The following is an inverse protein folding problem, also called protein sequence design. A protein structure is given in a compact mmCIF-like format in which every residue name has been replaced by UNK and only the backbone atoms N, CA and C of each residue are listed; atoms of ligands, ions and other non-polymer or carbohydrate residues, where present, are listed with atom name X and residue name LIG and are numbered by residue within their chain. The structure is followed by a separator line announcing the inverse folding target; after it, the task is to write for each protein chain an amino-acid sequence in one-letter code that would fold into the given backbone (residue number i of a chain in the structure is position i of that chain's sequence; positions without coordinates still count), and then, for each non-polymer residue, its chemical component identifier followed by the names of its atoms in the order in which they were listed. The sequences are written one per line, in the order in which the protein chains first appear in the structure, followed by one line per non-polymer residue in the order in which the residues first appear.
data_IF_419344817226
#
_entry.id   IF_419344817226
#
_cell.length_a   1.000
_cell.length_b   1.000
_cell.length_c   1.000
_cell.angle_alpha   90.00
_cell.angle_beta   90.00
_cell.angle_gamma   90.00
#
_symmetry.space_group_name_H-M   'P 1'
#
loop_
_entity.id
_entity.type
_entity.pdbx_description
1 polymer ?
#
# COMPACT_ATOMS: atom_id res chain seq x y z
N UNK A 1 -26.17 30.00 -9.92
CA UNK A 1 -25.94 29.30 -8.47
C UNK A 1 -26.51 27.76 -9.21
N UNK A 2 -25.54 26.86 -9.65
CA UNK A 2 -25.97 25.63 -10.32
C UNK A 2 -26.46 25.03 -8.75
N UNK A 3 -27.76 24.47 -9.22
CA UNK A 3 -28.17 23.38 -8.09
C UNK A 3 -27.51 22.25 -7.71
N UNK A 4 -27.42 21.67 -6.02
CA UNK A 4 -26.91 20.50 -5.99
C UNK A 4 -27.59 19.18 -6.91
N UNK A 5 -28.37 19.66 -7.33
CA UNK A 5 -28.82 18.59 -8.13
C UNK A 5 -28.28 18.29 -9.49
N UNK A 6 -28.25 19.77 -10.21
CA UNK A 6 -27.64 19.44 -11.76
C UNK A 6 -26.21 19.01 -11.25
N UNK A 7 -25.47 19.27 -10.24
CA UNK A 7 -24.17 18.82 -10.36
C UNK A 7 -24.27 17.25 -10.14
N UNK A 8 -24.91 16.78 -8.98
CA UNK A 8 -25.44 15.36 -9.10
C UNK A 8 -25.69 14.53 -10.43
N UNK A 9 -26.48 15.29 -11.16
CA UNK A 9 -26.95 14.51 -12.78
C UNK A 9 -25.85 14.41 -13.84
N UNK A 10 -25.13 15.39 -13.54
CA UNK A 10 -23.94 15.53 -14.15
C UNK A 10 -23.06 15.05 -14.00
N UNK A 11 -22.33 14.62 -12.37
CA UNK A 11 -21.94 13.32 -12.46
C UNK A 11 -22.22 12.01 -12.58
N UNK A 12 -23.32 11.99 -12.53
CA UNK A 12 -23.68 10.39 -12.53
C UNK A 12 -23.86 10.08 -14.29
N UNK A 13 -24.58 11.63 -15.58
CA UNK A 13 -23.66 11.24 -16.71
C UNK A 13 -22.50 11.03 -16.76
N UNK A 14 -21.29 11.64 -16.17
CA UNK A 14 -20.21 11.39 -16.41
C UNK A 14 -19.46 9.97 -16.10
N UNK A 15 -20.25 9.14 -15.28
CA UNK A 15 -20.29 8.22 -14.51
C UNK A 15 -20.60 6.81 -15.70
N UNK A 16 -22.27 7.21 -16.11
CA UNK A 16 -22.92 6.13 -17.29
C UNK A 16 -21.63 6.55 -18.40
N UNK A 17 -20.55 7.39 -18.94
CA UNK A 17 -20.49 7.80 -20.35
C UNK A 17 -18.76 6.98 -19.93
N UNK A 18 -18.55 7.05 -18.89
CA UNK A 18 -17.25 6.30 -18.16
C UNK A 18 -16.89 5.06 -18.49
N UNK A 19 -18.81 4.37 -17.53
CA UNK A 19 -18.66 2.77 -17.40
C UNK A 19 -18.98 2.71 -19.17
N UNK A 20 -19.61 3.20 -19.93
CA UNK A 20 -19.78 2.87 -21.39
C UNK A 20 -18.70 2.94 -22.43
N UNK A 21 -17.57 3.49 -22.13
CA UNK A 21 -16.36 3.82 -22.60
C UNK A 21 -15.49 2.48 -22.05
N UNK A 22 -15.68 1.86 -20.79
CA UNK A 22 -14.75 1.10 -20.25
C UNK A 22 -15.78 -0.32 -20.89
N UNK A 23 -16.76 -0.38 -21.20
CA UNK A 23 -17.58 -1.41 -21.34
C UNK A 23 -17.33 -1.70 -23.05
N UNK A 24 -17.15 -0.68 -23.72
CA UNK A 24 -16.45 -0.77 -25.19
C UNK A 24 -14.98 -1.17 -25.42
N UNK A 25 -14.22 -0.88 -24.34
CA UNK A 25 -13.11 -1.18 -24.59
C UNK A 25 -12.48 -2.80 -23.62
N UNK A 26 -13.82 -3.67 -23.30
CA UNK A 26 -13.60 -4.30 -22.42
C UNK A 26 -13.48 -5.66 -23.91
N UNK A 27 -12.77 -6.71 -23.97
CA UNK A 27 -12.86 -7.96 -24.69
C UNK A 27 -14.02 -8.88 -24.31
N UNK A 28 -15.02 -9.23 -25.20
CA UNK A 28 -16.06 -9.67 -24.83
C UNK A 28 -15.99 -10.87 -24.11
N UNK A 29 -16.81 -11.52 -22.85
CA UNK A 29 -16.66 -12.79 -22.50
C UNK A 29 -16.42 -13.76 -23.38
N UNK A 30 -15.70 -14.87 -23.30
CA UNK A 30 -15.64 -15.88 -24.08
C UNK A 30 -16.41 -17.00 -23.46
N UNK A 31 -17.07 -17.66 -24.52
CA UNK A 31 -18.30 -18.19 -24.03
C UNK A 31 -17.36 -19.40 -23.59
N UNK A 32 -18.30 -19.40 -22.67
CA UNK A 32 -18.10 -20.61 -21.22
C UNK A 32 -17.23 -21.77 -21.55
N UNK A 33 -16.29 -22.30 -21.76
CA UNK A 33 -14.97 -23.23 -22.07
C UNK A 33 -16.02 -24.36 -21.94
N UNK A 34 -15.84 -25.38 -22.98
CA UNK A 34 -16.78 -26.72 -23.35
C UNK A 34 -16.03 -28.02 -21.98
N UNK A 35 -16.76 -28.09 -20.94
CA UNK A 35 -15.79 -28.67 -19.88
C UNK A 35 -16.11 -30.49 -20.64
N UNK A 36 -14.61 -30.58 -21.00
CA UNK A 36 -14.33 -32.09 -21.44
C UNK A 36 -13.76 -32.81 -20.71
N UNK A 37 -14.11 -33.50 -20.01
CA UNK A 37 -13.26 -34.34 -19.17
C UNK A 37 -12.52 -35.33 -19.95
N UNK A 38 -11.01 -34.94 -20.18
CA UNK A 38 -10.29 -35.71 -20.79
C UNK A 38 -9.07 -35.82 -19.85
N UNK A 39 -8.36 -37.16 -19.78
CA UNK A 39 -7.21 -37.35 -18.76
C UNK A 39 -6.07 -36.40 -19.49
N UNK A 40 -5.64 -35.86 -18.46
CA UNK A 40 -4.84 -34.97 -18.82
C UNK A 40 -3.68 -36.22 -19.04
N UNK A 41 -3.05 -36.08 -20.84
CA UNK A 41 -2.02 -36.58 -21.31
C UNK A 41 -0.46 -35.80 -21.51
N UNK A 42 0.20 -37.09 -21.37
CA UNK A 42 1.74 -36.53 -21.33
C UNK A 42 2.21 -35.09 -21.88
N UNK A 43 1.22 -34.81 -23.11
CA UNK A 43 1.53 -33.52 -24.00
C UNK A 43 1.19 -32.26 -23.16
N UNK A 44 0.23 -32.22 -22.13
CA UNK A 44 -0.23 -30.85 -21.75
C UNK A 44 1.40 -30.78 -20.43
N UNK A 45 2.10 -31.17 -20.27
CA UNK A 45 3.49 -30.55 -19.27
C UNK A 45 4.52 -30.23 -20.09
N UNK A 46 4.32 -30.56 -21.63
CA UNK A 46 5.19 -30.17 -22.51
C UNK A 46 5.51 -28.69 -22.44
N UNK A 47 6.67 -28.20 -22.11
CA UNK A 47 6.65 -26.48 -22.31
C UNK A 47 6.60 -25.73 -21.01
N UNK A 48 5.65 -26.25 -19.53
CA UNK A 48 5.45 -25.80 -18.46
C UNK A 48 7.06 -25.89 -17.81
N UNK A 49 6.69 -24.71 -17.06
CA UNK A 49 8.39 -25.07 -15.83
C UNK A 49 8.22 -26.34 -15.49
N UNK A 50 9.49 -26.35 -15.23
CA UNK A 50 9.64 -27.61 -14.04
C UNK A 50 8.52 -27.53 -12.84
N UNK A 51 8.06 -28.83 -12.30
CA UNK A 51 7.10 -29.02 -11.70
C UNK A 51 6.89 -30.34 -11.33
N UNK A 52 5.20 -30.33 -10.68
CA UNK A 52 5.02 -31.54 -10.45
C UNK A 52 3.58 -31.82 -10.25
N UNK A 53 2.84 -32.63 -10.61
CA UNK A 53 1.27 -33.11 -10.89
C UNK A 53 0.81 -33.72 -9.15
N UNK A 54 0.38 -33.03 -8.27
CA UNK A 54 -0.22 -33.23 -6.86
C UNK A 54 -1.52 -34.05 -6.82
N UNK A 55 -1.69 -34.88 -6.52
CA UNK A 55 -3.06 -35.40 -6.69
C UNK A 55 -3.85 -35.75 -4.99
N UNK A 56 -5.19 -35.26 -5.15
CA UNK A 56 -6.02 -35.53 -3.69
C UNK A 56 -6.96 -35.98 -3.75
N UNK A 57 -8.52 -35.54 -3.03
CA UNK A 57 -9.46 -36.34 -3.24
C UNK A 57 -10.40 -35.53 -4.01
N UNK A 58 -10.16 -34.32 -4.55
CA UNK A 58 -10.70 -33.72 -5.47
C UNK A 58 -10.18 -33.68 -7.33
N UNK A 59 -9.09 -34.63 -6.94
CA UNK A 59 -8.22 -34.41 -8.77
C UNK A 59 -6.88 -33.99 -8.54
N UNK A 60 -6.47 -33.72 -9.96
CA UNK A 60 -4.92 -33.50 -10.02
C UNK A 60 -5.02 -31.66 -9.86
N UNK A 61 -3.56 -31.65 -9.60
CA UNK A 61 -3.53 -30.01 -10.36
C UNK A 61 -1.58 -29.71 -10.13
N UNK A 62 -1.43 -28.80 -11.37
CA UNK A 62 0.26 -28.84 -11.07
C UNK A 62 0.78 -27.93 -10.66
N UNK A 63 1.93 -27.65 -9.55
CA UNK A 63 2.54 -27.75 -8.57
C UNK A 63 4.25 -27.06 -9.18
N UNK A 64 4.40 -25.52 -9.23
CA UNK A 64 5.93 -25.36 -9.35
C UNK A 64 6.70 -24.99 -7.79
N UNK A 65 7.15 -25.42 -7.39
CA UNK A 65 7.82 -25.15 -5.93
C UNK A 65 9.19 -24.65 -6.48
N UNK A 66 10.12 -23.51 -5.63
CA UNK A 66 11.09 -22.60 -5.86
C UNK A 66 11.40 -22.31 -4.38
N UNK A 67 12.63 -22.92 -3.79
CA UNK A 67 13.19 -22.70 -2.37
C UNK A 67 14.22 -21.51 -2.50
N UNK A 68 13.83 -20.49 -1.38
CA UNK A 68 15.05 -19.46 -1.43
C UNK A 68 16.07 -19.50 -0.42
N UNK A 69 17.15 -19.55 0.24
CA UNK A 69 17.52 -19.24 1.59
C UNK A 69 17.17 -17.74 2.19
N UNK A 70 17.01 -17.83 3.44
CA UNK A 70 17.13 -16.76 4.12
C UNK A 70 17.91 -15.58 3.43
N UNK A 71 19.02 -15.53 3.71
CA UNK A 71 20.06 -14.82 2.87
C UNK A 71 19.99 -14.00 1.71
N UNK A 72 19.59 -15.12 0.55
CA UNK A 72 19.16 -14.61 -0.40
C UNK A 72 18.33 -13.23 -0.34
N UNK A 73 19.09 -12.13 -1.15
CA UNK A 73 18.59 -10.84 -1.09
C UNK A 73 17.22 -10.71 -2.67
N UNK A 74 16.18 -9.77 -1.89
CA UNK A 74 15.31 -9.55 -2.96
C UNK A 74 15.00 -7.67 -3.27
N UNK A 75 16.25 -7.04 -3.55
CA UNK A 75 16.44 -5.68 -3.48
C UNK A 75 17.29 -4.89 -1.93
N UNK A 76 16.84 -4.42 -1.18
CA UNK A 76 17.68 -3.86 -0.26
C UNK A 76 18.06 -5.10 0.48
N UNK A 77 17.02 -5.76 0.76
CA UNK A 77 16.99 -6.89 2.04
C UNK A 77 17.01 -8.18 1.76
N UNK A 78 17.65 -8.97 2.41
CA UNK A 78 17.30 -10.65 2.64
C UNK A 78 15.69 -10.87 3.30
N UNK A 79 15.47 -11.79 2.44
CA UNK A 79 13.84 -12.40 2.96
C UNK A 79 14.30 -12.69 4.31
N UNK A 80 14.83 -13.40 5.09
CA UNK A 80 15.13 -13.36 6.56
C UNK A 80 15.33 -12.08 7.25
N UNK A 81 15.17 -10.67 6.97
CA UNK A 81 15.06 -9.66 7.18
C UNK A 81 13.66 -9.16 7.87
N UNK A 82 12.27 -9.88 7.28
CA UNK A 82 11.19 -9.99 7.65
C UNK A 82 11.10 -10.39 8.71
N UNK A 83 11.22 -11.63 9.48
CA UNK A 83 11.57 -12.36 10.41
C UNK A 83 11.06 -11.79 11.50
N UNK A 84 12.04 -10.52 11.84
CA UNK A 84 12.54 -9.58 12.66
C UNK A 84 11.90 -8.53 12.99
N UNK A 85 10.80 -8.37 12.03
CA UNK A 85 10.06 -7.13 11.99
C UNK A 85 8.46 -7.81 12.89
N UNK A 86 7.63 -7.19 12.87
CA UNK A 86 6.33 -7.27 13.86
C UNK A 86 5.51 -6.79 12.57
N UNK A 87 4.15 -7.45 12.44
CA UNK A 87 3.10 -7.34 11.39
C UNK A 87 2.05 -6.23 12.19
N UNK A 88 2.18 -6.17 13.60
CA UNK A 88 1.54 -5.05 14.73
C UNK A 88 1.78 -3.83 14.19
N UNK A 89 3.26 -3.51 13.49
CA UNK A 89 3.36 -2.07 13.31
C UNK A 89 2.50 -1.70 12.19
N UNK A 90 1.55 -2.10 11.00
CA UNK A 90 0.38 -2.41 10.43
C UNK A 90 -0.76 -1.70 10.74
N UNK A 91 -0.90 -2.97 12.09
CA UNK A 91 -2.22 -3.27 12.98
C UNK A 91 -2.57 -1.58 13.32
N UNK A 92 -1.15 -0.65 14.04
CA UNK A 92 -1.27 0.33 14.42
C UNK A 92 -1.72 1.47 13.63
N UNK A 93 -1.36 1.40 12.29
CA UNK A 93 -1.71 2.05 11.26
C UNK A 93 -3.11 1.78 10.74
N UNK A 94 -3.84 0.66 10.89
CA UNK A 94 -5.05 0.21 10.42
C UNK A 94 -5.38 -0.34 11.59
N UNK A 95 -6.27 -0.37 12.56
CA UNK A 95 -7.17 -1.83 13.42
C UNK A 95 -7.85 -2.45 12.89
N UNK A 96 -8.36 -1.47 11.77
CA UNK A 96 -9.50 -2.40 11.33
C UNK A 96 -8.33 -3.62 9.86
N UNK A 97 -7.23 -3.97 10.12
CA UNK A 97 -6.95 -4.97 9.28
C UNK A 97 -7.18 -6.13 10.34
N UNK A 98 -7.27 -6.36 11.29
CA UNK A 98 -7.85 -7.56 11.70
C UNK A 98 -6.39 -8.05 12.62
N UNK A 99 -5.44 -7.78 12.43
CA UNK A 99 -3.87 -8.14 12.84
C UNK A 99 -4.16 -8.95 14.73
N UNK A 100 -3.83 -9.97 14.67
CA UNK A 100 -3.45 -10.19 16.13
C UNK A 100 -1.74 -9.70 16.01
N UNK A 101 -1.68 -9.44 17.09
CA UNK A 101 -0.49 -8.86 17.69
C UNK A 101 0.52 -10.34 18.13
N UNK A 102 -0.06 -11.63 18.68
CA UNK A 102 0.69 -12.43 18.43
C UNK A 102 1.22 -13.85 17.37
N UNK A 103 0.87 -12.72 16.10
CA UNK A 103 1.13 -13.25 14.74
C UNK A 103 2.15 -12.79 13.97
N UNK A 104 2.97 -13.61 13.78
CA UNK A 104 4.46 -13.64 13.31
C UNK A 104 4.49 -13.47 11.36
N UNK A 105 5.25 -13.36 11.06
CA UNK A 105 5.27 -13.18 9.46
C UNK A 105 6.09 -15.47 9.05
N UNK A 106 6.59 -15.87 10.31
CA UNK A 106 6.13 -17.18 10.15
C UNK A 106 4.80 -18.15 9.70
N UNK A 107 3.83 -17.36 10.39
CA UNK A 107 2.60 -17.89 10.43
C UNK A 107 2.09 -17.09 8.98
N UNK A 108 2.33 -16.01 8.10
CA UNK A 108 1.94 -15.35 7.09
C UNK A 108 1.63 -16.31 5.36
N UNK A 109 0.87 -16.01 4.91
CA UNK A 109 0.79 -16.36 3.13
C UNK A 109 1.06 -15.42 2.75
N UNK A 110 1.74 -15.45 1.73
CA UNK A 110 2.06 -14.22 0.81
C UNK A 110 0.95 -14.85 -0.28
N UNK A 111 0.16 -13.95 -0.69
CA UNK A 111 -0.61 -14.83 -2.29
C UNK A 111 -0.41 -13.68 -3.01
N UNK A 112 -0.92 -14.24 -4.26
CA UNK A 112 -1.08 -13.68 -5.45
C UNK A 112 -2.06 -14.41 -6.61
N UNK A 113 -2.54 -13.66 -6.95
CA UNK A 113 -3.18 -14.61 -7.87
C UNK A 113 -3.91 -14.49 -9.47
N UNK A 114 -3.23 -15.22 -10.66
CA UNK A 114 -3.71 -15.04 -11.70
C UNK A 114 -5.20 -15.62 -12.13
N UNK A 115 -5.84 -14.51 -13.13
CA UNK A 115 -7.17 -15.06 -13.79
C UNK A 115 -7.74 -14.98 -14.88
N UNK A 116 -8.99 -15.68 -15.46
CA UNK A 116 -9.19 -15.82 -16.53
C UNK A 116 -9.71 -14.48 -16.72
N UNK A 117 -9.90 -13.64 -16.23
CA UNK A 117 -10.63 -12.34 -16.79
C UNK A 117 -10.18 -11.20 -15.50
N UNK A 118 -10.47 -9.79 -15.81
CA UNK A 118 -10.53 -8.73 -15.28
C UNK A 118 -11.10 -8.15 -14.23
N UNK A 119 -12.02 -8.92 -13.99
CA UNK A 119 -13.11 -8.72 -12.98
C UNK A 119 -13.66 -9.71 -12.50
N UNK A 120 -14.07 -9.40 -11.01
CA UNK A 120 -14.49 -10.33 -10.08
C UNK A 120 -16.14 -10.74 -10.44
N UNK A 121 -15.97 -11.66 -11.03
CA UNK A 121 -17.58 -13.04 -11.60
C UNK A 121 -17.20 -13.94 -10.75
N UNK A 122 -18.41 -14.37 -11.13
CA UNK A 122 -19.29 -16.14 -11.04
C UNK A 122 -18.77 -17.23 -11.89
N UNK A 123 -18.07 -16.51 -12.97
CA UNK A 123 -17.16 -17.10 -14.44
C UNK A 123 -16.19 -16.68 -14.52
N UNK A 124 -15.37 -15.98 -13.55
CA UNK A 124 -13.75 -16.09 -13.12
C UNK A 124 -13.12 -16.96 -12.03
N UNK A 125 -11.89 -17.67 -13.37
CA UNK A 125 -11.46 -18.63 -12.57
C UNK A 125 -9.82 -18.23 -12.26
N UNK A 126 -9.36 -18.49 -10.58
CA UNK A 126 -7.83 -18.78 -10.60
C UNK A 126 -7.14 -19.72 -10.87
N UNK A 127 -6.59 -19.31 -12.31
CA UNK A 127 -5.95 -20.67 -12.56
C UNK A 127 -4.74 -20.31 -12.11
N UNK A 128 -3.94 -19.58 -11.79
CA UNK A 128 -2.96 -20.22 -10.94
C UNK A 128 -2.87 -19.24 -9.63
N UNK A 129 -2.41 -19.75 -8.57
CA UNK A 129 -2.54 -18.84 -7.40
C UNK A 129 -0.83 -18.93 -7.06
N UNK A 130 -0.16 -18.31 -6.78
CA UNK A 130 1.28 -17.94 -6.17
C UNK A 130 0.83 -17.81 -4.34
N UNK A 131 1.79 -18.45 -3.72
CA UNK A 131 2.24 -18.93 -2.40
C UNK A 131 3.19 -18.68 -2.08
N UNK A 132 3.71 -17.63 -1.05
CA UNK A 132 4.76 -17.33 -0.57
C UNK A 132 4.65 -17.98 1.14
N UNK A 133 5.51 -19.00 1.74
CA UNK A 133 5.67 -18.90 3.20
C UNK A 133 6.85 -19.39 3.52
N UNK A 134 7.46 -19.36 4.42
CA UNK A 134 8.24 -19.30 6.10
C UNK A 134 8.52 -20.67 5.97
N UNK A 135 9.58 -21.58 5.75
CA UNK A 135 9.52 -22.98 6.53
C UNK A 135 10.77 -23.01 6.91
N UNK A 136 10.54 -24.39 7.51
CA UNK A 136 11.65 -25.44 8.05
C UNK A 136 11.87 -26.54 7.00
N UNK A 137 12.90 -26.52 6.00
CA UNK A 137 12.99 -27.79 5.19
C UNK A 137 13.71 -28.94 6.21
N UNK A 138 13.74 -30.35 6.39
CA UNK A 138 14.03 -31.57 7.29
C UNK A 138 15.00 -31.83 6.31
N UNK A 139 16.38 -31.92 6.31
CA UNK A 139 17.25 -32.92 6.37
C UNK A 139 16.81 -34.24 6.13
N UNK A 140 16.60 -34.06 4.49
CA UNK A 140 16.25 -35.27 4.09
C UNK A 140 15.36 -35.24 3.03
N UNK A 141 14.49 -34.07 2.48
CA UNK A 141 13.75 -34.00 1.31
C UNK A 141 14.71 -33.94 0.18
N UNK A 142 15.71 -34.81 -0.45
CA UNK A 142 16.36 -34.75 -1.17
C UNK A 142 15.99 -34.09 -2.65
N UNK A 143 14.69 -34.01 -2.87
CA UNK A 143 14.10 -33.49 -4.18
C UNK A 143 14.48 -31.86 -4.32
N UNK A 144 14.83 -31.26 -2.67
CA UNK A 144 15.09 -29.86 -3.23
C UNK A 144 16.64 -29.46 -2.74
N UNK A 145 17.42 -30.49 -2.78
CA UNK A 145 19.29 -29.99 -2.68
C UNK A 145 19.83 -29.43 -4.02
N UNK A 146 19.43 -28.86 -4.67
CA UNK A 146 20.00 -28.24 -5.95
C UNK A 146 20.31 -26.94 -5.58
N UNK A 147 20.38 -26.04 -4.23
CA UNK A 147 20.81 -24.85 -3.89
C UNK A 147 22.42 -24.97 -2.53
N UNK A 148 23.22 -24.98 -3.11
CA UNK A 148 24.18 -24.84 -1.87
C UNK A 148 23.67 -24.24 -0.31
N UNK A 149 24.21 -25.39 0.77
CA UNK A 149 24.23 -25.32 1.79
C UNK A 149 24.51 -24.43 2.59
N UNK A 150 23.76 -23.36 2.96
CA UNK A 150 24.34 -22.55 3.87
C UNK A 150 23.46 -23.23 5.67
N UNK A 151 24.39 -23.28 6.39
CA UNK A 151 24.44 -24.13 7.50
C UNK A 151 23.65 -23.33 8.57
N UNK A 152 22.07 -23.94 8.34
CA UNK A 152 21.15 -22.90 9.20
C UNK A 152 21.18 -23.51 10.69
N UNK A 153 21.04 -21.86 10.97
CA UNK A 153 21.57 -22.07 12.70
C UNK A 153 20.77 -23.07 13.47
N UNK A 154 21.04 -23.69 14.18
CA UNK A 154 20.25 -24.87 15.30
C UNK A 154 19.27 -24.67 16.61
N UNK A 155 18.86 -23.12 16.13
CA UNK A 155 17.70 -22.41 17.14
C UNK A 155 16.76 -21.76 15.93
N UNK A 156 16.82 -22.09 14.45
CA UNK A 156 15.68 -20.87 14.04
C UNK A 156 14.49 -22.07 13.67
N UNK A 157 13.10 -21.32 13.88
CA UNK A 157 11.97 -22.78 13.47
C UNK A 157 12.00 -22.31 11.95
N UNK A 158 12.38 -21.66 11.24
CA UNK A 158 12.73 -21.42 9.90
C UNK A 158 14.03 -21.78 8.77
N UNK A 159 14.21 -21.78 8.04
CA UNK A 159 15.38 -22.08 7.20
C UNK A 159 15.50 -21.20 5.66
N UNK A 160 14.06 -21.43 5.09
CA UNK A 160 13.98 -20.98 3.66
C UNK A 160 12.41 -20.34 3.57
N UNK A 161 12.79 -19.30 2.73
CA UNK A 161 11.32 -18.64 1.92
C UNK A 161 11.09 -19.63 0.75
N UNK A 162 9.65 -20.09 0.76
CA UNK A 162 9.20 -21.37 -0.53
C UNK A 162 8.05 -21.13 -1.01
N UNK A 163 8.60 -20.69 -2.15
CA UNK A 163 7.09 -20.10 -3.42
C UNK A 163 6.47 -21.22 -4.24
N UNK A 164 5.26 -21.78 -3.98
CA UNK A 164 4.25 -22.68 -4.35
C UNK A 164 3.78 -21.94 -5.43
N UNK A 165 3.78 -22.27 -7.04
CA UNK A 165 2.64 -21.51 -7.02
C UNK A 165 1.49 -22.73 -8.14
N UNK A 166 0.23 -23.12 -7.42
CA UNK A 166 -0.70 -23.84 -7.80
C UNK A 166 -1.22 -23.61 -9.59
N UNK A 167 -1.56 -24.31 -10.06
CA UNK A 167 -1.59 -24.02 -11.67
C UNK A 167 -2.19 -25.25 -12.18
N UNK A 168 -3.69 -24.42 -12.83
CA UNK A 168 -4.99 -25.81 -12.98
C UNK A 168 -4.24 -25.29 -14.83
N UNK A 169 -3.88 -27.06 -15.43
CA UNK A 169 -3.88 -26.58 -16.61
C UNK A 169 -5.15 -26.61 -17.72
N UNK A 170 -6.41 -27.12 -16.80
CA UNK A 170 -7.68 -27.02 -17.42
C UNK A 170 -8.71 -26.69 -16.25
N UNK A 171 -9.65 -26.08 -16.80
CA UNK A 171 -10.61 -26.18 -15.42
C UNK A 171 -11.50 -26.72 -14.25
N UNK A 172 -11.16 -28.14 -14.95
CA UNK A 172 -11.22 -29.38 -14.15
C UNK A 172 -10.32 -29.86 -13.13
N UNK A 173 -9.61 -28.97 -12.67
CA UNK A 173 -8.34 -29.17 -12.16
C UNK A 173 -8.66 -28.17 -11.04
N UNK A 174 -9.58 -27.37 -10.85
CA UNK A 174 -10.15 -26.52 -9.58
C UNK A 174 -10.22 -26.88 -8.01
N UNK A 175 -10.76 -27.78 -8.34
CA UNK A 175 -10.90 -28.72 -6.99
C UNK A 175 -9.73 -29.14 -6.39
N UNK A 176 -8.97 -29.63 -7.07
CA UNK A 176 -7.40 -29.81 -6.57
C UNK A 176 -6.74 -29.17 -5.99
N UNK A 177 -6.44 -27.98 -6.81
CA UNK A 177 -6.17 -26.62 -6.44
C UNK A 177 -6.74 -25.73 -5.53
N UNK A 178 -7.57 -25.66 -5.35
CA UNK A 178 -8.60 -25.24 -3.53
C UNK A 178 -8.50 -25.95 -2.43
N UNK A 179 -8.17 -26.94 -2.77
CA UNK A 179 -8.54 -28.32 -1.58
C UNK A 179 -6.96 -28.35 -0.85
N UNK A 180 -5.88 -28.25 -1.67
CA UNK A 180 -4.12 -28.25 -1.95
C UNK A 180 -4.13 -26.04 -1.01
N UNK A 181 -4.71 -25.58 -1.41
CA UNK A 181 -5.20 -24.12 -0.92
C UNK A 181 -5.46 -23.81 0.55
N UNK A 182 -6.54 -25.05 0.13
CA UNK A 182 -6.95 -24.89 1.80
C UNK A 182 -6.21 -25.76 3.00
N UNK A 183 -5.41 -26.81 2.81
CA UNK A 183 -4.72 -27.20 3.44
C UNK A 183 -3.56 -26.06 3.89
N UNK A 184 -2.85 -25.34 3.13
CA UNK A 184 -2.06 -24.82 3.47
C UNK A 184 -2.58 -23.17 4.52
N UNK A 185 -3.71 -22.88 3.87
CA UNK A 185 -4.63 -21.85 4.52
C UNK A 185 -4.54 -22.25 5.99
N UNK A 186 -5.28 -23.25 6.56
CA UNK A 186 -5.54 -24.01 7.60
C UNK A 186 -4.11 -23.42 8.42
N UNK A 187 -3.07 -24.15 7.84
CA UNK A 187 -2.10 -23.99 8.74
C UNK A 187 -1.03 -22.74 9.06
N UNK A 188 -1.99 -21.73 8.62
CA UNK A 188 -1.16 -20.25 8.44
C UNK A 188 -2.03 -19.55 9.19
N UNK A 189 -1.96 -18.47 9.75
CA UNK A 189 -2.71 -17.35 10.42
C UNK A 189 -2.73 -16.10 9.76
N UNK A 190 -2.09 -15.77 9.19
CA UNK A 190 -2.33 -14.19 8.34
C UNK A 190 -1.85 -14.26 6.47
N UNK A 191 -3.15 -13.81 6.11
CA UNK A 191 -2.42 -13.40 4.43
C UNK A 191 -1.90 -12.35 3.97
N UNK A 192 -1.26 -12.30 3.40
CA UNK A 192 -0.55 -11.26 3.42
C UNK A 192 -0.53 -10.97 1.45
N UNK A 193 -0.70 -9.43 0.86
CA UNK A 193 -1.54 -9.97 -0.30
C UNK A 193 -0.86 -8.15 -1.15
N UNK A 194 -1.30 -7.89 -2.33
CA UNK A 194 -0.95 -6.35 -3.43
C UNK A 194 -2.65 -6.55 -3.82
N UNK A 195 -3.48 -5.48 -3.40
CA UNK A 195 -4.26 -5.39 -3.59
C UNK A 195 -5.69 -6.42 -3.53
N UNK A 196 -5.35 -7.50 -2.45
CA UNK A 196 -5.91 -9.00 -3.00
C UNK A 196 -7.28 -8.66 -2.07
N UNK A 197 -7.71 -7.56 -0.89
CA UNK A 197 -8.42 -7.24 -0.52
C UNK A 197 -9.41 -7.27 -1.08
N UNK A 198 -9.57 -6.17 -2.29
CA UNK A 198 -10.66 -6.18 -3.03
C UNK A 198 -10.75 -6.69 -4.43
N UNK A 199 -9.49 -7.64 -5.01
CA UNK A 199 -9.49 -8.53 -5.58
C UNK A 199 -9.60 -9.91 -5.60
N UNK A 200 -8.09 -10.42 -5.28
CA UNK A 200 -7.89 -12.22 -4.97
C UNK A 200 -8.67 -12.57 -3.68
N UNK A 201 -8.75 -12.27 -2.56
CA UNK A 201 -9.56 -12.94 -1.93
C UNK A 201 -10.82 -13.13 -1.72
N UNK A 202 -11.75 -12.01 -2.73
CA UNK A 202 -13.32 -11.93 -2.70
C UNK A 202 -13.49 -13.19 -3.50
N UNK A 203 -12.17 -13.25 -5.06
CA UNK A 203 -12.34 -14.07 -6.04
C UNK A 203 -12.18 -15.58 -5.27
N UNK A 204 -11.38 -15.89 -4.46
CA UNK A 204 -11.26 -17.32 -4.31
C UNK A 204 -12.21 -17.50 -3.05
N UNK A 205 -12.74 -16.69 -2.27
CA UNK A 205 -13.65 -17.18 -1.28
C UNK A 205 -15.30 -17.31 -2.48
N UNK A 206 -15.58 -16.78 -3.77
CA UNK A 206 -16.07 -17.31 -4.28
C UNK A 206 -15.89 -18.83 -5.04
N UNK A 207 -14.85 -18.57 -5.51
CA UNK A 207 -14.53 -19.66 -5.95
C UNK A 207 -14.80 -21.14 -5.20
N UNK A 208 -14.15 -21.02 -3.49
CA UNK A 208 -14.30 -21.80 -2.80
C UNK A 208 -16.02 -21.93 -2.65
N UNK A 209 -16.42 -21.05 -2.61
CA UNK A 209 -17.94 -21.01 -2.25
C UNK A 209 -18.84 -21.98 -3.82
N UNK A 210 -18.48 -21.98 -4.47
CA UNK A 210 -19.19 -22.67 -5.88
C UNK A 210 -18.55 -24.60 -5.95
N UNK A 211 -17.54 -24.58 -5.81
CA UNK A 211 -16.88 -25.75 -5.29
C UNK A 211 -17.38 -26.77 -4.23
N UNK A 212 -17.70 -26.26 -3.03
CA UNK A 212 -18.04 -26.52 -2.30
C UNK A 212 -19.51 -27.44 -2.57
N UNK A 213 -19.82 -27.48 -2.96
CA UNK A 213 -21.05 -28.31 -3.81
C UNK A 213 -20.80 -29.55 -4.13
N UNK A 214 -19.48 -29.61 -5.38
CA UNK A 214 -19.29 -30.53 -6.22
C UNK A 214 -18.35 -31.18 -4.89
N UNK A 215 -17.44 -30.59 -4.55
CA UNK A 215 -16.61 -31.09 -3.31
C UNK A 215 -16.55 -31.10 -2.12
N UNK A 216 -16.66 -32.32 -1.45
CA UNK A 216 -17.47 -32.45 -0.02
C UNK A 216 -16.29 -31.68 0.74
N UNK A 217 -15.00 -32.44 0.83
CA UNK A 217 -13.89 -31.81 1.23
C UNK A 217 -13.90 -30.04 1.03
N UNK A 218 -14.19 -28.89 0.85
CA UNK A 218 -13.96 -28.02 0.57
C UNK A 218 -15.69 -27.06 1.19
N UNK A 219 -16.02 -28.00 1.87
CA UNK A 219 -17.23 -27.31 2.96
C UNK A 219 -16.91 -26.95 4.11
N UNK A 220 -17.05 -25.64 3.77
CA UNK A 220 -16.26 -24.68 5.15
C UNK A 220 -15.51 -24.17 5.01
N UNK A 221 -14.04 -24.60 4.06
CA UNK A 221 -12.63 -23.83 3.67
C UNK A 221 -12.74 -22.16 3.22
N UNK A 222 -14.00 -22.14 2.79
CA UNK A 222 -14.24 -20.50 2.48
C UNK A 222 -14.17 -20.13 3.82
N UNK A 223 -14.46 -19.71 4.68
CA UNK A 223 -14.06 -19.21 6.06
C UNK A 223 -12.50 -18.97 6.53
N UNK A 224 -11.46 -20.06 5.65
CA UNK A 224 -9.88 -19.58 6.01
C UNK A 224 -9.60 -17.97 5.27
N UNK A 225 -10.36 -17.42 4.28
CA UNK A 225 -10.29 -16.47 3.47
C UNK A 225 -11.35 -15.62 4.24
N UNK A 226 -11.94 -15.78 5.32
CA UNK A 226 -13.10 -14.85 5.91
C UNK A 226 -12.63 -13.37 5.75
N UNK A 227 -13.42 -12.21 5.79
CA UNK A 227 -12.67 -10.66 6.07
C UNK A 227 -12.40 -10.72 7.80
N UNK A 228 -12.85 -11.19 8.51
CA UNK A 228 -12.11 -11.44 10.06
C UNK A 228 -10.76 -12.25 10.44
N UNK A 229 -10.20 -12.59 9.05
CA UNK A 229 -9.60 -13.27 9.32
C UNK A 229 -7.69 -11.91 9.39
N UNK A 230 -6.69 -12.28 9.71
CA UNK A 230 -6.18 -11.50 9.97
C UNK A 230 -5.43 -11.34 8.38
N UNK A 231 -4.98 -9.76 7.71
CA UNK A 231 -4.97 -9.47 6.26
C UNK A 231 -4.50 -8.74 6.30
N UNK A 232 -3.37 -8.23 5.73
CA UNK A 232 -2.14 -7.40 5.45
C UNK A 232 -2.10 -7.06 4.01
N UNK A 233 -3.13 -5.95 3.28
CA UNK A 233 -3.13 -5.30 2.05
C UNK A 233 -2.08 -4.16 1.72
N UNK A 234 -0.77 -4.67 1.37
CA UNK A 234 0.27 -3.89 1.12
C UNK A 234 0.27 -2.87 0.09
N UNK A 235 -0.95 -2.57 -0.56
CA UNK A 235 -1.45 -1.49 -1.30
C UNK A 235 -1.23 0.01 -0.47
N UNK A 236 -2.37 -0.25 0.36
CA UNK A 236 -2.94 0.36 1.65
C UNK A 236 -1.37 1.17 2.22
N UNK A 237 -0.69 0.68 3.09
CA UNK A 237 0.53 1.15 3.43
C UNK A 237 1.64 2.02 2.75
N UNK A 238 1.83 1.06 1.42
CA UNK A 238 2.51 2.08 0.34
C UNK A 238 1.91 2.93 -0.25
N UNK A 239 0.11 3.45 -0.16
CA UNK A 239 0.04 4.43 -1.19
C UNK A 239 0.23 5.66 -0.19
N UNK A 240 -0.08 4.90 1.54
CA UNK A 240 0.09 6.33 2.56
C UNK A 240 1.41 6.48 2.53
N UNK A 241 2.22 5.90 2.54
CA UNK A 241 3.65 6.15 2.68
C UNK A 241 3.92 6.92 1.36
N UNK A 242 4.03 6.49 -0.01
CA UNK A 242 5.06 7.07 -1.13
C UNK A 242 4.22 7.48 -2.57
N UNK A 243 2.59 7.47 -1.94
CA UNK A 243 1.87 8.47 -3.02
C UNK A 243 2.13 9.94 -2.79
N UNK A 244 2.86 10.66 -2.43
CA UNK A 244 3.12 11.86 -2.61
C UNK A 244 4.38 12.20 -3.07
N UNK A 245 5.52 11.02 -2.97
CA UNK A 245 6.25 11.02 -4.15
C UNK A 245 6.18 10.31 -5.26
N UNK A 246 5.72 9.32 -5.64
CA UNK A 246 5.53 8.36 -6.88
C UNK A 246 4.10 8.22 -7.14
N UNK A 247 4.02 9.04 -8.81
CA UNK A 247 3.32 9.05 -9.47
C UNK A 247 2.47 7.90 -9.48
N UNK A 248 2.63 6.40 -9.24
CA UNK A 248 2.24 5.56 -9.25
C UNK A 248 2.64 4.40 -8.21
N UNK A 249 1.76 3.66 -7.68
CA UNK A 249 1.99 2.81 -6.60
C UNK A 249 1.64 0.95 -6.56
N UNK A 250 1.33 0.96 -8.19
CA UNK A 250 1.52 -0.40 -8.44
C UNK A 250 2.36 -1.21 -8.28
N UNK A 251 2.68 -2.50 -8.09
CA UNK A 251 3.98 -3.21 -7.57
C UNK A 251 5.12 -2.96 -8.55
N UNK A 252 4.76 -3.24 -9.87
CA UNK A 252 6.14 -2.72 -10.76
C UNK A 252 7.01 -1.93 -10.46
N UNK A 253 6.31 -0.53 -10.27
CA UNK A 253 6.61 0.64 -9.81
C UNK A 253 7.70 0.77 -8.29
N UNK A 254 6.82 0.65 -7.57
CA UNK A 254 7.64 0.23 -6.47
C UNK A 254 8.70 -0.84 -6.38
N UNK A 255 8.93 -1.70 -7.59
CA UNK A 255 10.05 -2.53 -7.11
C UNK A 255 11.27 -1.63 -8.35
N UNK A 256 10.82 -0.74 -8.89
CA UNK A 256 12.04 0.07 -9.63
C UNK A 256 12.14 1.10 -8.82
N UNK A 257 11.27 1.91 -8.04
CA UNK A 257 11.46 3.23 -7.09
C UNK A 257 12.12 2.77 -5.85
N UNK A 258 11.33 1.76 -5.30
CA UNK A 258 11.67 1.49 -3.68
C UNK A 258 12.47 0.32 -3.58
N UNK A 259 12.65 -0.73 -4.16
CA UNK A 259 12.90 -1.35 -4.00
C UNK A 259 14.46 -2.33 -5.06
N UNK A 260 14.37 -0.95 -5.52
CA UNK A 260 15.53 -1.13 -7.29
C UNK A 260 15.82 -2.34 -7.98
N UNK A 261 14.71 -2.50 -8.21
CA UNK A 261 14.63 -3.99 -8.58
C UNK A 261 13.46 -4.11 -10.00
N UNK A 262 14.26 -4.62 -11.28
CA UNK A 262 13.86 -4.75 -11.90
C UNK A 262 13.41 -6.00 -13.05
N UNK A 263 11.70 -6.49 -13.19
CA UNK A 263 11.80 -7.39 -14.03
C UNK A 263 12.76 -8.16 -15.53
N UNK A 264 12.68 -8.72 -15.53
CA UNK A 264 13.76 -9.29 -16.69
C UNK A 264 12.52 -8.67 -17.96
N UNK A 265 12.79 -9.15 -19.29
CA UNK A 265 11.85 -8.51 -20.80
C UNK A 265 11.49 -9.84 -20.62
N UNK A 266 11.36 -11.24 -20.22
CA UNK A 266 10.33 -12.09 -19.80
C UNK A 266 9.44 -12.05 -19.05
N UNK A 267 9.11 -10.49 -18.53
CA UNK A 267 7.96 -10.42 -17.83
C UNK A 267 6.58 -10.27 -19.06
N UNK A 268 5.68 -10.75 -18.49
CA UNK A 268 4.13 -10.23 -19.43
C UNK A 268 3.38 -8.86 -18.98
N UNK A 269 3.12 -8.81 -19.58
CA UNK A 269 1.88 -7.25 -18.97
C UNK A 269 0.75 -8.45 -18.27
N UNK A 270 -0.09 -8.06 -17.42
CA UNK A 270 -0.90 -8.42 -16.58
C UNK A 270 -2.52 -8.52 -17.34
N UNK A 271 -2.55 -7.43 -18.14
CA UNK A 271 -3.83 -7.53 -18.69
C UNK A 271 -3.74 -8.66 -19.82
N UNK A 272 -2.52 -8.91 -20.37
CA UNK A 272 -2.44 -9.99 -21.23
C UNK A 272 -2.54 -11.36 -20.81
N UNK A 273 -2.70 -11.90 -19.45
CA UNK A 273 -2.21 -13.10 -18.60
C UNK A 273 -3.83 -14.01 -19.13
N UNK A 274 -4.89 -13.18 -19.08
CA UNK A 274 -6.19 -14.34 -19.07
C UNK A 274 -6.09 -14.74 -20.97
N UNK A 275 -5.81 -13.90 -21.68
CA UNK A 275 -5.66 -14.21 -22.82
C UNK A 275 -4.91 -15.39 -23.06
N UNK A 276 -3.45 -15.49 -22.47
CA UNK A 276 -2.12 -16.25 -23.02
C UNK A 276 -2.96 -17.76 -22.22
N UNK A 277 -3.47 -17.74 -21.12
CA UNK A 277 -4.09 -18.85 -20.33
C UNK A 277 -5.15 -19.75 -21.01
N UNK A 278 -6.09 -18.64 -21.90
CA UNK A 278 -7.36 -19.08 -22.67
C UNK A 278 -6.57 -19.65 -24.12
N UNK A 279 -5.78 -18.81 -24.65
CA UNK A 279 -4.74 -19.40 -25.91
C UNK A 279 -4.42 -20.95 -25.54
N UNK A 280 -3.32 -21.40 -24.33
CA UNK A 280 -3.05 -22.35 -23.72
C UNK A 280 -3.76 -23.42 -23.84
N UNK A 281 -4.93 -23.27 -22.93
CA UNK A 281 -6.04 -24.27 -22.64
C UNK A 281 -6.66 -24.96 -24.05
N UNK A 282 -6.69 -23.86 -25.31
CA UNK A 282 -7.28 -24.34 -26.49
C UNK A 282 -6.02 -25.21 -27.79
N UNK A 283 -4.84 -24.60 -27.62
CA UNK A 283 -3.91 -24.86 -27.71
C UNK A 283 -2.59 -25.80 -27.32
N UNK A 284 -2.44 -26.42 -26.08
CA UNK A 284 -1.96 -27.28 -25.38
C UNK A 284 -0.83 -26.55 -25.39
N UNK A 285 -0.33 -24.92 -26.30
CA UNK A 285 1.06 -24.90 -26.20
C UNK A 285 1.15 -23.90 -24.56
N UNK A 286 2.27 -24.61 -23.74
CA UNK A 286 2.49 -23.95 -22.52
C UNK A 286 3.71 -22.70 -22.53
N UNK A 287 4.20 -22.27 -24.06
CA UNK A 287 5.42 -21.92 -23.95
C UNK A 287 5.21 -20.20 -23.21
N UNK A 288 3.79 -19.40 -23.43
CA UNK A 288 3.33 -18.14 -23.00
C UNK A 288 3.16 -18.46 -21.51
N UNK A 289 2.95 -19.76 -21.10
CA UNK A 289 2.78 -19.82 -19.58
C UNK A 289 3.60 -19.92 -18.58
N UNK A 290 5.35 -20.24 -19.26
CA UNK A 290 6.32 -19.58 -18.66
C UNK A 290 7.08 -18.13 -17.90
N UNK A 291 6.35 -17.35 -18.99
CA UNK A 291 6.02 -15.94 -19.05
C UNK A 291 5.24 -15.43 -17.64
N UNK A 292 4.13 -16.44 -17.82
CA UNK A 292 2.73 -16.33 -16.67
C UNK A 292 3.09 -16.78 -14.99
N UNK A 293 4.21 -17.67 -15.00
CA UNK A 293 4.70 -17.83 -13.79
C UNK A 293 5.91 -17.28 -13.47
N UNK A 294 6.52 -16.81 -14.21
CA UNK A 294 7.52 -16.02 -14.11
C UNK A 294 7.00 -14.18 -13.11
N UNK A 295 6.01 -13.75 -14.03
CA UNK A 295 5.31 -12.82 -13.36
C UNK A 295 4.74 -13.28 -11.95
N UNK A 296 3.71 -14.26 -11.48
CA UNK A 296 3.11 -14.31 -10.29
C UNK A 296 4.39 -14.56 -9.39
N UNK A 297 5.71 -14.89 -10.12
CA UNK A 297 6.83 -15.44 -9.12
C UNK A 297 7.04 -14.30 -8.44
N UNK A 298 7.71 -13.22 -9.22
CA UNK A 298 8.00 -11.99 -9.34
C UNK A 298 7.24 -11.12 -7.95
N UNK A 299 6.14 -11.42 -8.33
CA UNK A 299 4.70 -10.60 -7.69
C UNK A 299 4.85 -10.94 -6.48
N UNK A 300 4.96 -12.54 -5.58
CA UNK A 300 5.66 -12.43 -4.46
C UNK A 300 6.58 -12.37 -3.68
N UNK A 301 7.68 -12.62 -4.54
CA UNK A 301 8.89 -12.23 -3.93
C UNK A 301 9.27 -10.88 -3.73
N UNK A 302 8.74 -10.01 -4.17
CA UNK A 302 8.33 -8.65 -4.04
C UNK A 302 7.39 -8.06 -3.16
N UNK A 303 6.35 -8.68 -2.64
CA UNK A 303 5.92 -8.80 -2.12
C UNK A 303 6.49 -8.92 -0.13
N UNK A 304 7.60 -9.87 -0.22
CA UNK A 304 8.56 -9.69 0.98
C UNK A 304 8.85 -8.86 1.20
N UNK A 305 9.65 -8.45 -0.22
CA UNK A 305 10.78 -7.39 0.38
C UNK A 305 10.05 -5.98 0.61
N UNK A 306 8.64 -6.07 0.05
CA UNK A 306 8.03 -4.68 0.25
C UNK A 306 7.47 -4.65 1.27
N UNK A 307 7.42 -5.81 1.95
CA UNK A 307 6.70 -6.03 3.47
C UNK A 307 8.01 -5.38 4.32
N UNK A 308 9.29 -5.74 4.35
CA UNK A 308 10.37 -5.37 4.90
C UNK A 308 10.83 -3.95 4.44
N UNK A 309 10.38 -3.67 3.44
CA UNK A 309 10.86 -2.14 3.31
C UNK A 309 9.73 -1.10 4.08
N UNK A 310 8.60 -1.48 4.30
CA UNK A 310 7.84 -1.01 4.67
C UNK A 310 7.83 -0.82 5.88
N UNK A 311 7.85 -1.67 6.78
CA UNK A 311 7.97 -2.83 8.25
C UNK A 311 8.95 -1.20 8.47
N UNK A 312 10.44 -1.35 7.96
CA UNK A 312 11.34 -0.66 8.55
C UNK A 312 11.05 1.09 8.08
N UNK A 313 10.20 1.31 6.96
CA UNK A 313 10.36 2.71 7.26
C UNK A 313 9.08 2.99 8.46
N UNK A 314 7.86 2.16 9.04
CA UNK A 314 7.43 2.84 10.30
C UNK A 314 7.68 2.52 10.94
N UNK A 315 8.98 1.71 11.27
CA UNK A 315 9.88 1.56 12.26
C UNK A 315 10.42 2.88 12.90
N UNK A 316 10.07 3.84 12.34
CA UNK A 316 11.20 4.97 12.56
C UNK A 316 11.85 5.58 11.18
N UNK A 317 12.43 4.52 10.34
CA UNK A 317 13.26 4.89 9.14
C UNK A 317 14.71 4.75 9.04
N UNK A 318 15.05 4.61 10.33
CA UNK A 318 16.60 4.39 10.20
C UNK A 318 17.30 3.32 9.71
N UNK A 319 15.97 2.35 9.51
CA UNK A 319 17.44 1.55 8.07
C UNK A 319 16.54 1.43 6.69
N UNK A 320 15.83 2.63 6.66
CA UNK A 320 14.99 2.57 4.99
C UNK A 320 15.48 3.78 4.51
N UNK A 321 15.73 4.15 3.24
CA UNK A 321 16.40 5.09 2.34
C UNK A 321 15.08 6.02 2.03
N UNK A 322 14.56 6.65 3.27
CA UNK A 322 13.49 7.61 3.30
C UNK A 322 13.36 8.98 2.39
N UNK A 323 12.51 9.41 1.27
CA UNK A 323 13.35 11.01 0.94
C UNK A 323 12.18 11.63 1.78
N UNK A 324 12.24 12.76 1.77
CA UNK A 324 11.30 14.19 1.94
C UNK A 324 10.02 14.13 2.32
N UNK A 325 9.73 13.32 0.93
CA UNK A 325 7.95 13.40 0.75
C UNK A 325 7.44 12.12 2.17
N UNK A 326 8.53 11.16 1.88
CA UNK A 326 8.23 9.94 2.74
C UNK A 326 7.95 9.92 4.19
N UNK A 327 9.29 11.16 4.65
CA UNK A 327 9.33 11.56 5.81
C UNK A 327 7.93 12.31 6.56
N UNK A 328 7.30 13.18 5.72
CA UNK A 328 6.32 13.91 5.74
C UNK A 328 5.66 12.70 5.80
N UNK A 329 4.86 12.33 4.82
CA UNK A 329 3.98 11.30 5.00
C UNK A 329 3.71 10.14 6.35
N UNK A 330 5.15 10.00 6.76
CA UNK A 330 5.49 8.97 8.03
C UNK A 330 4.77 9.74 9.18
N UNK A 331 5.43 11.09 9.24
CA UNK A 331 4.93 11.94 10.19
C UNK A 331 3.21 12.07 10.39
N UNK A 332 2.39 12.14 9.18
CA UNK A 332 1.37 12.07 9.19
C UNK A 332 0.40 10.61 9.56
N UNK A 333 1.11 10.07 9.24
CA UNK A 333 0.74 8.16 9.88
C UNK A 333 0.53 8.34 11.40
N UNK A 334 2.51 8.93 11.71
CA UNK A 334 2.16 8.91 13.78
C UNK A 334 1.44 10.06 13.98
N UNK A 335 1.12 11.00 13.46
CA UNK A 335 0.17 12.36 14.02
C UNK A 335 -1.71 11.23 13.88
N UNK A 336 -1.81 10.59 13.52
CA UNK A 336 -3.16 9.78 13.48
C UNK A 336 -3.25 8.74 14.22
N UNK A 337 -2.29 8.51 14.45
CA UNK A 337 -1.87 7.31 15.57
C UNK A 337 -1.53 8.44 17.29
N UNK A 338 -1.46 9.03 17.48
CA UNK A 338 -1.30 10.07 18.07
C UNK A 338 0.06 9.98 18.80
N UNK A 339 0.78 9.31 18.02
CA UNK A 339 2.59 9.06 18.33
C UNK A 339 2.76 10.24 17.83
N UNK A 340 2.89 11.20 18.89
CA UNK A 340 3.43 12.40 18.64
C UNK A 340 5.10 12.39 18.40
N UNK A 341 5.68 11.90 19.45
CA UNK A 341 7.00 12.43 19.46
C UNK A 341 7.99 11.91 18.12
N UNK A 342 7.24 10.98 17.74
CA UNK A 342 7.67 10.26 16.31
C UNK A 342 7.03 10.84 15.06
N UNK A 343 6.38 11.82 15.28
CA UNK A 343 5.38 12.60 14.53
C UNK A 343 6.68 13.79 14.29
N UNK A 344 6.67 14.15 15.39
CA UNK A 344 7.72 15.59 15.34
C UNK A 344 9.12 15.06 14.50
N UNK A 345 9.62 13.97 15.31
CA UNK A 345 10.65 13.40 14.79
C UNK A 345 10.87 13.56 13.27
N UNK A 346 10.05 12.77 12.56
CA UNK A 346 9.51 12.53 11.28
C UNK A 346 9.06 14.02 9.95
N UNK A 347 8.33 14.79 10.83
CA UNK A 347 8.69 15.98 10.18
C UNK A 347 9.52 17.19 10.48
N UNK A 348 10.60 17.23 11.84
CA UNK A 348 12.02 17.67 11.69
C UNK A 348 12.69 16.87 10.67
N UNK A 349 12.81 15.68 10.23
CA UNK A 349 13.57 14.77 9.00
C UNK A 349 13.33 15.29 7.97
N UNK A 350 11.86 15.27 7.98
CA UNK A 350 11.29 15.92 6.47
C UNK A 350 12.17 17.43 5.92
N UNK A 351 11.97 18.32 7.25
CA UNK A 351 12.42 19.51 6.79
C UNK A 351 13.87 19.99 6.97
N UNK A 352 15.12 18.61 6.82
CA UNK A 352 16.66 18.64 6.96
C UNK A 352 16.68 18.21 5.30
N UNK A 353 15.98 17.22 4.94
CA UNK A 353 16.16 17.29 3.60
C UNK A 353 15.26 17.46 2.58
N UNK A 354 15.82 19.06 2.13
CA UNK A 354 15.51 19.93 1.27
C UNK A 354 15.59 19.97 -0.23
N UNK A 355 14.74 19.71 -1.12
CA UNK A 355 14.48 20.17 -2.56
C UNK A 355 13.54 20.96 -2.95
N UNK A 356 11.97 20.47 -2.45
CA UNK A 356 11.18 21.67 -3.29
C UNK A 356 10.05 22.11 -1.90
N UNK A 357 9.50 23.12 -2.53
CA UNK A 357 9.05 23.92 -1.48
C UNK A 357 7.67 24.52 -1.10
N UNK A 358 6.96 22.88 -1.94
CA UNK A 358 5.73 22.84 -1.32
C UNK A 358 5.48 21.98 -0.12
N UNK A 359 6.53 20.54 -0.75
CA UNK A 359 6.78 19.90 0.35
C UNK A 359 7.33 20.55 2.23
N UNK A 360 7.99 21.34 1.71
CA UNK A 360 8.78 21.97 3.05
C UNK A 360 7.50 22.95 3.73
N UNK A 361 6.61 23.71 2.50
CA UNK A 361 5.58 24.19 3.13
C UNK A 361 4.56 22.79 4.13
N UNK A 362 3.81 22.36 3.58
CA UNK A 362 3.40 21.50 4.58
C UNK A 362 4.08 20.41 5.82
N UNK A 363 5.34 20.38 5.59
CA UNK A 363 5.90 19.98 6.63
C UNK A 363 5.97 21.28 7.89
N UNK A 364 6.64 22.08 7.26
CA UNK A 364 6.54 23.52 8.38
C UNK A 364 4.79 23.54 9.08
N UNK A 365 4.18 23.72 8.06
CA UNK A 365 2.74 23.74 8.74
C UNK A 365 1.94 22.91 9.96
N UNK A 366 2.55 21.62 9.55
CA UNK A 366 2.23 20.07 10.08
C UNK A 366 2.70 20.37 11.99
N UNK A 367 4.29 20.82 11.63
CA UNK A 367 5.25 20.46 12.49
C UNK A 367 4.46 21.50 13.79
N UNK A 368 4.48 23.20 13.07
CA UNK A 368 3.81 24.23 13.82
C UNK A 368 2.38 23.66 14.46
N UNK A 369 1.96 23.30 13.90
CA UNK A 369 0.51 22.84 14.26
C UNK A 369 0.44 22.16 15.30
N UNK A 370 1.76 21.00 15.00
CA UNK A 370 1.69 19.64 16.06
C UNK A 370 2.81 20.26 17.62
N UNK A 371 3.36 21.46 17.62
CA UNK A 371 4.43 22.36 18.80
C UNK A 371 2.89 23.05 19.41
N UNK A 372 2.38 23.40 18.63
CA UNK A 372 1.04 24.28 19.05
C UNK A 372 0.19 23.74 19.67
N UNK A 373 -0.22 22.25 19.68
CA UNK A 373 -1.45 22.22 20.09
C UNK A 373 -0.52 21.06 21.45
N UNK A 374 0.52 21.06 21.45
CA UNK A 374 1.07 20.70 22.90
C UNK A 374 1.73 22.17 24.05
N UNK A 375 1.09 23.01 23.54
CA UNK A 375 1.50 23.95 24.03
C UNK A 375 2.74 24.94 24.18
N UNK A 376 3.46 24.17 23.12
CA UNK A 376 5.16 25.28 23.11
C UNK A 376 5.04 25.63 21.81
N UNK A 377 4.49 26.96 22.13
CA UNK A 377 4.44 27.94 21.49
C UNK A 377 5.56 28.83 20.82
N UNK A 378 6.49 28.96 22.21
CA UNK A 378 7.57 29.84 21.62
C UNK A 378 8.43 28.80 20.56
N UNK A 379 8.76 27.73 20.45
CA UNK A 379 9.28 26.97 19.50
C UNK A 379 8.45 26.82 17.94
N UNK A 380 7.22 26.88 18.14
CA UNK A 380 6.39 26.96 17.10
C UNK A 380 6.35 28.42 16.50
N UNK A 381 6.70 29.46 17.25
CA UNK A 381 7.16 30.58 16.28
C UNK A 381 8.78 30.63 15.95
N UNK A 382 9.61 30.14 16.38
CA UNK A 382 10.64 30.17 16.02
C UNK A 382 10.64 29.14 14.58
N UNK A 383 10.05 28.19 15.00
CA UNK A 383 9.56 26.92 13.30
C UNK A 383 8.84 28.23 12.14
N UNK A 384 8.15 28.88 12.52
CA UNK A 384 7.21 29.77 11.34
C UNK A 384 8.12 31.21 11.05
N UNK A 385 8.83 31.73 11.61
CA UNK A 385 9.97 32.95 11.24
C UNK A 385 10.78 31.76 10.72
N UNK A 386 11.95 30.84 10.88
CA UNK A 386 12.14 30.15 9.83
C UNK A 386 11.35 29.44 9.02
N UNK A 387 10.24 29.74 8.58
CA UNK A 387 9.29 29.32 7.13
C UNK A 387 9.41 30.30 6.38
N UNK A 388 9.26 31.34 7.11
CA UNK A 388 9.26 32.50 6.22
C UNK A 388 10.92 32.77 5.66
N UNK A 389 11.53 32.89 6.36
CA UNK A 389 12.99 32.93 5.79
C UNK A 389 13.62 31.57 4.82
N UNK A 390 13.22 30.75 4.79
CA UNK A 390 13.61 29.36 3.98
C UNK A 390 13.04 28.68 2.87
N UNK A 391 11.47 29.44 2.80
CA UNK A 391 10.75 28.42 1.73
C UNK A 391 10.11 29.99 1.21
N UNK A 392 10.64 30.16 0.29
CA UNK A 392 9.94 31.58 -0.78
C UNK A 392 8.83 31.14 -1.86
N UNK A 393 8.11 32.39 -1.74
CA UNK A 393 6.46 31.76 -2.59
C UNK A 393 5.21 32.87 -1.88
N UNK A 394 4.40 32.92 -2.02
CA UNK A 394 3.21 33.24 -1.69
C UNK A 394 2.43 32.18 -0.33
N UNK A 395 2.66 32.10 1.07
CA UNK A 395 2.32 31.09 1.89
C UNK A 395 2.03 32.18 3.30
N UNK A 396 0.81 32.56 3.52
CA UNK A 396 -0.08 33.27 5.01
C UNK A 396 0.36 32.69 5.83
N UNK A 397 -0.20 31.53 6.07
CA UNK A 397 0.26 30.39 6.88
C UNK A 397 0.62 30.89 8.00
N UNK A 398 2.14 31.19 7.91
CA UNK A 398 3.19 31.78 9.03
C UNK A 398 2.74 33.01 9.91
N UNK A 399 2.73 34.57 8.76
CA UNK A 399 2.57 35.20 9.11
C UNK A 399 1.21 35.04 9.91
N UNK A 400 0.50 34.37 9.70
CA UNK A 400 -0.99 34.28 10.12
C UNK A 400 -1.03 33.71 11.78
N UNK A 401 -0.42 32.31 11.83
CA UNK A 401 0.48 31.90 13.01
C UNK A 401 0.82 32.93 13.99
N UNK A 402 2.01 33.53 13.50
CA UNK A 402 3.05 34.36 14.41
C UNK A 402 1.97 35.50 14.83
N UNK A 403 1.09 35.95 14.12
CA UNK A 403 0.09 37.27 14.84
C UNK A 403 -0.90 36.77 15.85
N UNK A 404 -1.29 35.29 15.48
CA UNK A 404 -1.69 34.81 16.28
C UNK A 404 -1.09 34.60 18.13
N UNK A 405 0.18 33.76 17.42
CA UNK A 405 1.02 34.09 18.91
C UNK A 405 1.16 35.49 19.36
N UNK A 406 1.49 36.15 18.64
CA UNK A 406 1.76 37.68 19.46
C UNK A 406 0.42 38.01 20.02
N UNK A 407 -0.72 37.46 19.29
CA UNK A 407 -2.20 38.31 19.57
C UNK A 407 -2.45 37.45 21.67
N UNK A 408 -2.08 36.48 21.38
CA UNK A 408 -3.05 35.49 22.33
C UNK A 408 -2.16 35.03 23.15
N UNK A 409 -0.13 34.74 23.24
CA UNK A 409 0.00 34.06 23.86
C UNK A 409 1.20 35.37 24.62
N UNK A 410 1.39 36.04 23.89
CA UNK A 410 2.23 37.44 24.44
C UNK A 410 1.12 39.04 24.70
N UNK A 411 0.08 38.62 24.25
CA UNK A 411 -0.13 40.37 24.52
C UNK A 411 0.20 41.33 23.48
N UNK A 412 1.00 41.12 23.10
CA UNK A 412 1.92 41.95 22.16
C UNK A 412 1.26 42.35 20.76
N UNK A 413 -0.28 43.56 20.75
CA UNK A 413 -0.84 43.74 19.80
C UNK A 413 -0.27 44.74 18.67
N UNK A 414 0.94 45.22 19.04
CA UNK A 414 2.15 46.11 17.99
C UNK A 414 2.74 45.04 17.03
N UNK A 415 3.09 43.82 17.54
CA UNK A 415 3.76 43.05 16.79
C UNK A 415 2.69 42.11 15.96
N UNK A 416 1.61 42.01 16.67
CA UNK A 416 0.29 41.37 15.72
C UNK A 416 -0.14 42.19 14.91
N UNK A 417 -0.09 42.94 14.86
CA UNK A 417 -0.16 43.95 13.82
C UNK A 417 0.92 44.07 12.64
N UNK A 418 2.08 44.37 13.09
CA UNK A 418 3.43 43.85 12.53
C UNK A 418 3.13 43.10 11.44
N UNK A 419 2.77 42.11 12.13
CA UNK A 419 2.78 40.58 11.25
C UNK A 419 1.69 40.49 10.63
N UNK A 420 0.70 40.83 11.11
CA UNK A 420 -0.70 41.15 10.01
C UNK A 420 -0.35 41.90 8.60
N UNK A 421 -0.09 43.10 8.79
CA UNK A 421 0.72 43.98 8.08
C UNK A 421 1.80 43.41 6.83
N UNK A 422 2.95 42.64 7.09
CA UNK A 422 3.71 42.11 6.35
C UNK A 422 2.84 41.08 5.39
N UNK A 423 1.79 40.06 6.20
CA UNK A 423 0.63 39.16 5.36
C UNK A 423 -0.01 39.80 3.90
N UNK A 424 -0.37 41.28 4.55
CA UNK A 424 -1.12 42.26 3.85
C UNK A 424 -0.08 42.62 2.17
N UNK A 425 0.79 42.81 2.83
CA UNK A 425 2.04 43.29 1.45
C UNK A 425 2.39 42.45 1.04
N UNK A 426 2.77 41.45 1.42
CA UNK A 426 3.32 40.34 0.39
C UNK A 426 2.15 39.70 -0.13
N UNK A 427 1.22 39.61 0.28
CA UNK A 427 -0.22 39.22 -0.63
C UNK A 427 -0.78 40.19 -2.13
N UNK A 428 -0.39 41.45 -1.57
CA UNK A 428 -0.33 42.81 -2.56
C UNK A 428 0.79 42.33 -3.61
N UNK A 429 2.27 42.04 -3.33
CA UNK A 429 3.10 41.78 -3.97
C UNK A 429 2.53 40.52 -5.32
N UNK A 430 1.82 39.55 -4.89
CA UNK A 430 1.77 38.36 -5.55
C UNK A 430 0.79 38.80 -6.78
N UNK A 431 1.01 38.21 -7.73
CA UNK A 431 -0.41 38.18 -9.16
C UNK A 431 -1.61 37.88 -8.30
N UNK A 432 -2.36 38.45 -9.28
CA UNK A 432 -3.87 38.64 -8.61
C UNK A 432 -4.46 36.96 -8.69
N UNK A 433 -3.86 36.25 -9.91
CA UNK A 433 -4.52 34.77 -9.88
C UNK A 433 -3.76 33.90 -8.87
N UNK A 434 -2.53 34.03 -8.08
CA UNK A 434 -2.41 33.12 -7.12
C UNK A 434 -2.91 33.90 -5.97
N UNK A 435 -3.61 34.78 -5.53
CA UNK A 435 -4.21 35.60 -4.44
C UNK A 435 -5.22 34.42 -3.93
N UNK A 436 -5.45 33.52 -2.96
CA UNK A 436 -6.45 33.00 -2.17
C UNK A 436 -7.87 33.65 -2.08
N UNK A 437 -8.88 33.45 -2.42
CA UNK A 437 -10.22 34.16 -2.53
C UNK A 437 -10.06 34.13 -1.01
N UNK A 438 -10.45 35.64 -0.58
CA UNK A 438 -11.40 36.30 0.31
C UNK A 438 -10.37 36.52 1.63
N UNK A 439 -8.54 36.09 0.99
CA UNK A 439 -7.28 36.48 2.00
C UNK A 439 -7.08 37.57 2.37
N UNK A 440 -7.26 38.65 1.41
CA UNK A 440 -7.23 40.26 1.69
C UNK A 440 -8.12 40.54 2.87
N UNK A 441 -9.26 40.18 2.33
CA UNK A 441 -10.58 40.89 3.26
C UNK A 441 -10.61 40.15 4.64
N UNK A 442 -10.08 38.85 4.88
CA UNK A 442 -9.31 38.07 6.13
C UNK A 442 -8.40 38.64 6.82
N UNK A 443 -7.61 38.93 6.63
CA UNK A 443 -6.52 39.71 6.67
C UNK A 443 -6.73 41.17 7.38
N UNK A 444 -7.77 42.04 6.44
CA UNK A 444 -8.00 43.15 6.73
C UNK A 444 -8.95 43.16 7.54
N UNK A 445 -9.71 42.19 7.96
CA UNK A 445 -10.76 42.28 9.33
C UNK A 445 -9.81 42.22 10.80
N UNK A 446 -8.97 40.79 10.65
CA UNK A 446 -7.84 41.16 11.36
C UNK A 446 -7.38 42.11 11.98
N UNK A 447 -6.48 42.96 11.09
CA UNK A 447 -5.57 44.28 11.42
C UNK A 447 -6.77 45.07 12.32
N UNK A 448 -7.89 45.40 11.42
CA UNK A 448 -9.39 46.38 12.17
C UNK A 448 -9.36 45.39 13.48
N UNK A 449 -9.55 44.21 13.83
CA UNK A 449 -9.78 43.53 15.30
C UNK A 449 -8.34 43.93 15.64
N UNK A 450 -7.24 43.96 15.40
CA UNK A 450 -5.76 43.93 16.52
C UNK A 450 -6.12 45.17 16.91
N UNK A 451 -6.28 46.39 15.97
CA UNK A 451 -6.04 47.98 15.88
C UNK A 451 -6.92 48.41 17.57
N UNK A 452 -8.25 47.34 17.26
CA UNK A 452 -9.02 47.88 18.24
C UNK A 452 -8.76 47.98 19.79
N UNK A 453 -8.10 45.89 20.04
CA UNK A 453 -7.27 45.57 21.21
C UNK A 453 -6.63 46.59 21.35
N UNK A 454 -5.60 47.00 20.81
CA UNK A 454 -3.90 47.90 20.76
C UNK A 454 -4.71 49.23 21.54
N UNK A 455 -5.79 49.86 20.83
CA UNK A 455 -6.74 51.19 21.57
C UNK A 455 -6.77 50.85 22.86
N UNK A 456 -7.54 49.88 22.76
CA UNK A 456 -8.50 49.93 24.58
C UNK A 456 -7.46 49.78 25.80
N UNK A 457 -6.07 48.62 25.24
CA UNK A 457 -5.20 48.52 26.46
C UNK A 457 -4.79 49.28 26.28
N UNK A 458 -4.61 50.78 25.69
CA UNK A 458 -3.69 51.82 25.78
C UNK A 458 -4.05 53.06 26.43
N UNK A 459 -5.54 52.78 26.44
CA UNK A 459 -6.63 53.86 27.03
C UNK A 459 -6.25 53.68 28.70
N UNK A 460 -6.02 54.41 29.69
CA UNK A 460 -6.40 54.27 31.09
C UNK A 460 -7.72 55.10 31.19
N UNK A 461 -8.30 54.09 31.71
CA UNK A 461 -9.67 53.99 32.28
C UNK A 461 -9.70 54.92 33.19
N UNK A 462 -9.55 55.91 33.48
CA UNK A 462 -9.96 56.75 34.70
C UNK A 462 -10.94 55.74 35.57
N UNK A 463 -9.62 55.39 36.84
CA UNK A 463 -10.21 55.18 38.45
C UNK A 463 -10.63 56.26 38.67
N UNK A 464 -11.76 56.99 38.38
CA UNK A 464 -12.18 58.00 39.79
C UNK A 464 -13.58 57.29 40.24
N UNK A 465 -13.72 56.86 40.84
CA UNK A 465 -14.61 56.85 42.50
C UNK A 465 -14.48 55.73 42.97
#
# INVERSE_FOLDING_TARGET
MTSTLERLRRLQALRSQRSQHEADELPTPLPGLPVQGGTAGAGQLAGLPPGEVIENSAGQCFVRTQVYPLDANRGPHPYGALLAQSPVRFAELHPNFGLDPMVDYTRAVFLDTETTGLGGGAGVYCFMVGVGTFERLETGDWRLETLAPTVPSPQSPVSHFIVRQFFMRHPGEEGALLLALADLFDRHAMSVTFNGRTFDLPLLRTRFSQNQRIYADLRGCGRLLAPERPHLDLLHPARRLWRRRLQSCRLIHLEESILGVRRSEEDVPGHLIPQLYAEYVQNGDAGAMRRVFYHNLEDILSMVALTTQLSCAFDGGERAPLEREDWLALGICFEEQARWGEAEGAYRRALELVRDSQSQSDAFARLGQLLKRQGRWPEAAELWERWLSTVPGLDLRPFVELAKYCEWQLHDYDQALMWTQWAIHTLNQAPVWQRPIDALTDLERRFARLDRKRHTVTSPEHSQH
#
